data_IF_739645944510
#
_entry.id   IF_739645944510
#
_cell.length_a   1.000
_cell.length_b   1.000
_cell.length_c   1.000
_cell.angle_alpha   90.00
_cell.angle_beta   90.00
_cell.angle_gamma   90.00
#
_symmetry.space_group_name_H-M   'P 1'
#
loop_
_entity.id
_entity.type
_entity.pdbx_description
1 polymer ?
#
# COMPACT_ATOMS: atom_id res chain seq x y z
N UNK A 1 18.98 3.94 -7.73
CA UNK A 1 18.81 4.70 -6.11
C UNK A 1 19.89 5.14 -5.71
N UNK A 2 20.93 5.32 -6.23
CA UNK A 2 22.21 6.36 -5.71
C UNK A 2 21.44 7.61 -6.08
N UNK A 3 20.78 8.38 -6.15
CA UNK A 3 20.00 10.08 -6.25
C UNK A 3 18.91 9.78 -4.75
N UNK A 4 17.70 8.78 -4.95
CA UNK A 4 16.91 8.71 -3.56
C UNK A 4 17.52 8.47 -2.79
N UNK A 5 18.50 7.84 -2.42
CA UNK A 5 19.61 7.51 -1.34
C UNK A 5 20.20 8.89 -0.39
N UNK A 6 20.61 9.52 -1.60
CA UNK A 6 21.13 10.79 -1.12
C UNK A 6 19.97 11.79 -0.78
N UNK A 7 19.11 12.13 -1.29
CA UNK A 7 17.80 12.59 -0.64
C UNK A 7 17.34 12.16 0.69
N UNK A 8 17.29 13.27 1.69
CA UNK A 8 16.67 13.23 3.21
C UNK A 8 15.25 12.81 2.76
N UNK A 9 14.73 13.82 2.59
CA UNK A 9 13.27 13.59 2.13
C UNK A 9 12.40 12.43 1.43
N UNK A 10 13.50 12.16 -0.02
CA UNK A 10 12.51 10.98 -0.76
C UNK A 10 12.97 9.25 0.04
N UNK A 11 13.91 9.45 0.77
CA UNK A 11 14.50 8.42 1.11
C UNK A 11 13.37 8.29 2.12
N UNK A 12 13.03 9.18 3.57
CA UNK A 12 12.22 9.23 4.44
C UNK A 12 11.14 8.69 4.21
N UNK A 13 10.19 9.58 3.16
CA UNK A 13 8.74 9.33 2.60
C UNK A 13 8.80 7.83 2.04
N UNK A 14 9.64 7.40 1.23
CA UNK A 14 9.76 5.93 0.83
C UNK A 14 10.18 5.36 1.68
N UNK A 15 10.80 5.45 2.65
CA UNK A 15 10.92 4.10 3.75
C UNK A 15 9.75 4.25 4.42
N UNK A 16 9.15 5.42 4.98
CA UNK A 16 8.15 5.48 5.97
C UNK A 16 6.64 4.58 4.96
N UNK A 17 6.44 4.81 3.65
CA UNK A 17 5.62 4.18 2.98
C UNK A 17 5.55 2.59 2.77
N UNK A 18 7.04 2.09 2.78
CA UNK A 18 7.16 0.39 2.86
C UNK A 18 7.04 0.38 4.10
N UNK A 19 7.79 0.77 5.38
CA UNK A 19 7.40 0.63 6.77
C UNK A 19 5.95 0.16 6.83
N UNK A 20 5.07 1.26 6.62
CA UNK A 20 3.21 0.98 6.59
C UNK A 20 2.93 0.15 6.43
N UNK A 21 3.48 -0.08 5.09
CA UNK A 21 2.73 -1.72 4.26
C UNK A 21 3.37 -2.91 4.59
N UNK A 22 4.32 -2.87 5.35
CA UNK A 22 4.72 -4.06 6.28
C UNK A 22 4.26 -4.01 7.39
N UNK A 23 3.99 -3.36 8.17
CA UNK A 23 3.03 -3.23 9.49
C UNK A 23 1.38 -3.78 8.85
N UNK A 24 1.00 -3.15 8.24
CA UNK A 24 -0.33 -3.43 7.54
C UNK A 24 -0.38 -5.05 7.11
N UNK A 25 0.81 -5.48 5.99
CA UNK A 25 0.54 -6.74 5.68
C UNK A 25 0.86 -7.65 7.02
N UNK A 26 1.72 -7.55 7.68
CA UNK A 26 1.97 -8.53 8.94
C UNK A 26 0.52 -8.36 9.79
N UNK A 27 0.07 -7.16 10.20
CA UNK A 27 -1.48 -7.48 10.83
C UNK A 27 -2.22 -8.20 9.92
N UNK A 28 -2.26 -7.71 9.00
CA UNK A 28 -3.17 -8.55 8.07
C UNK A 28 -3.22 -9.96 7.81
N UNK A 29 -1.66 -10.27 7.97
CA UNK A 29 -1.60 -11.83 7.39
C UNK A 29 -1.99 -12.54 9.16
N UNK A 30 -1.55 -11.82 10.52
CA UNK A 30 -2.06 -12.41 11.52
C UNK A 30 -3.58 -12.23 11.72
N UNK A 31 -4.34 -11.34 11.45
CA UNK A 31 -5.73 -11.34 10.99
C UNK A 31 -6.53 -12.06 10.19
N UNK A 32 -6.01 -12.10 9.27
CA UNK A 32 -7.12 -12.91 8.15
C UNK A 32 -6.19 -14.19 7.93
N UNK A 33 -4.81 -14.46 8.39
CA UNK A 33 -3.80 -15.80 7.51
C UNK A 33 -5.24 -16.69 7.37
N UNK A 34 -5.21 -17.26 9.01
CA UNK A 34 -5.95 -18.34 9.55
C UNK A 34 -7.55 -18.52 8.61
N UNK A 35 -8.69 -17.42 8.59
CA UNK A 35 -9.51 -17.46 8.23
C UNK A 35 -9.60 -18.39 6.90
N UNK A 36 -10.60 -19.93 6.91
CA UNK A 36 -10.82 -20.15 5.65
C UNK A 36 -11.90 -20.16 4.98
N UNK A 37 -12.89 -19.15 5.78
CA UNK A 37 -14.28 -18.57 5.82
C UNK A 37 -14.09 -17.77 4.08
N UNK A 38 -14.84 -17.27 3.29
CA UNK A 38 -14.81 -16.01 2.26
C UNK A 38 -15.13 -14.85 3.18
N UNK A 39 -13.59 -13.83 3.11
CA UNK A 39 -13.73 -12.38 3.33
C UNK A 39 -14.43 -11.75 2.99
N UNK A 40 -15.29 -10.71 3.81
CA UNK A 40 -16.06 -10.15 3.66
C UNK A 40 -14.83 -8.57 2.90
N UNK A 41 -14.68 -8.49 1.86
CA UNK A 41 -13.87 -7.58 0.97
C UNK A 41 -14.39 -6.06 1.05
N UNK A 42 -15.80 -6.21 0.31
CA UNK A 42 -16.82 -4.62 0.43
C UNK A 42 -18.02 -5.31 1.49
N UNK A 43 -18.42 -3.93 1.80
CA UNK A 43 -19.42 -3.83 2.43
C UNK A 43 -20.26 -2.69 2.15
N UNK A 44 -21.79 -2.25 1.93
CA UNK A 44 -22.30 -1.02 1.67
C UNK A 44 -23.33 -0.74 2.51
N UNK A 45 -23.50 -0.07 3.11
CA UNK A 45 -24.09 0.49 4.63
C UNK A 45 -25.72 0.35 3.93
N UNK A 46 -25.90 -0.21 2.78
CA UNK A 46 -27.42 0.06 2.02
C UNK A 46 -28.05 -1.53 1.82
N UNK A 47 -26.66 -1.97 1.19
CA UNK A 47 -26.68 -3.46 0.51
C UNK A 47 -26.45 -4.38 1.41
N UNK A 48 -25.62 -4.02 2.57
CA UNK A 48 -25.10 -5.23 3.38
C UNK A 48 -23.69 -5.45 2.53
N UNK A 49 -23.06 -6.69 2.54
CA UNK A 49 -22.29 -7.65 1.80
C UNK A 49 -22.48 -7.45 0.11
N UNK A 50 -21.63 -6.93 -0.47
CA UNK A 50 -21.63 -6.79 -1.99
C UNK A 50 -20.49 -7.66 -2.87
N UNK A 51 -19.24 -7.80 -1.62
CA UNK A 51 -18.64 -8.38 -2.37
C UNK A 51 -17.71 -9.40 -1.20
N UNK A 52 -17.82 -11.02 -1.50
CA UNK A 52 -16.76 -11.80 -0.63
C UNK A 52 -15.65 -12.10 -1.67
N UNK A 53 -14.24 -12.28 -1.46
CA UNK A 53 -13.40 -12.69 -1.57
C UNK A 53 -12.58 -13.80 -0.95
N UNK A 54 -11.55 -13.93 -1.44
CA UNK A 54 -10.50 -15.22 -0.81
C UNK A 54 -9.71 -14.26 -0.09
N UNK A 55 -8.67 -15.21 0.63
CA UNK A 55 -7.31 -14.47 0.99
C UNK A 55 -6.24 -14.28 0.02
N UNK A 56 -6.54 -14.55 -1.57
CA UNK A 56 -5.79 -14.68 -2.37
C UNK A 56 -6.03 -13.07 -2.95
N UNK A 57 -7.32 -12.67 -2.77
CA UNK A 57 -8.18 -10.73 -3.63
C UNK A 57 -7.45 -10.17 -2.02
N UNK A 58 -7.40 -10.28 -0.90
CA UNK A 58 -7.04 -9.79 -0.12
C UNK A 58 -5.93 -9.32 0.11
N UNK A 59 -4.48 -10.60 -0.10
CA UNK A 59 -3.24 -10.21 -0.23
C UNK A 59 -2.78 -9.74 -1.98
N UNK A 60 -3.72 -9.81 -2.50
CA UNK A 60 -3.64 -9.30 -3.82
C UNK A 60 -3.57 -7.38 -3.52
N UNK A 61 -4.32 -7.18 -2.88
CA UNK A 61 -4.47 -5.89 -2.96
C UNK A 61 -3.23 -5.01 -1.78
N UNK A 62 -2.53 -5.69 -0.89
CA UNK A 62 -1.30 -5.44 -0.44
C UNK A 62 0.39 -5.73 -1.34
N UNK A 63 -0.21 -7.09 -2.26
CA UNK A 63 1.29 -7.26 -2.85
C UNK A 63 0.95 -6.50 -4.22
N UNK A 64 -0.36 -6.17 -5.01
CA UNK A 64 -0.05 -4.77 -6.11
C UNK A 64 0.30 -3.42 -5.35
N UNK A 65 -0.06 -3.25 -4.34
CA UNK A 65 0.13 -2.30 -3.71
C UNK A 65 1.93 -1.87 -3.07
N UNK A 66 2.84 -3.05 -3.04
CA UNK A 66 4.28 -2.95 -2.91
C UNK A 66 4.40 -2.81 -4.00
N UNK A 67 4.51 -3.66 -5.35
CA UNK A 67 4.50 -3.10 -6.79
C UNK A 67 4.29 -1.72 -7.19
N UNK A 68 3.25 -1.16 -7.07
CA UNK A 68 2.80 0.74 -6.97
C UNK A 68 4.21 1.19 -6.53
N UNK A 69 4.30 1.06 -5.31
CA UNK A 69 5.31 1.76 -4.86
C UNK A 69 6.92 1.62 -5.37
N UNK A 70 6.88 0.27 -5.36
CA UNK A 70 8.18 0.27 -6.01
C UNK A 70 8.42 0.58 -7.66
N UNK A 71 7.08 0.92 -8.45
CA UNK A 71 7.70 1.24 -9.54
C UNK A 71 7.62 2.57 -9.14
N UNK A 72 6.96 3.46 -8.09
CA UNK A 72 7.36 4.82 -8.20
C UNK A 72 8.47 5.07 -7.60
N UNK A 73 9.27 4.28 -6.85
CA UNK A 73 10.47 4.85 -6.43
C UNK A 73 11.60 4.52 -7.43
N UNK A 74 11.17 3.58 -8.49
CA UNK A 74 12.04 3.57 -10.31
C UNK A 74 11.89 4.78 -10.77
N UNK A 75 10.72 5.28 -10.97
CA UNK A 75 9.76 6.49 -11.80
C UNK A 75 10.81 7.88 -10.63
N UNK A 76 10.84 7.94 -10.01
CA UNK A 76 11.66 8.67 -8.76
C UNK A 76 12.79 8.79 -8.66
N UNK A 77 13.26 7.66 -9.09
CA UNK A 77 15.04 7.51 -9.28
C UNK A 77 15.80 7.87 -10.26
N UNK A 78 14.52 7.59 -11.90
CA UNK A 78 14.90 8.20 -13.14
C UNK A 78 14.42 9.61 -13.21
N UNK A 79 13.62 10.23 -12.80
CA UNK A 79 13.13 11.92 -12.40
C UNK A 79 14.49 12.76 -12.07
N UNK A 80 15.10 12.14 -10.85
CA UNK A 80 15.63 13.17 -9.97
C UNK A 80 16.42 13.41 -10.78
N UNK A 81 17.18 12.95 -11.82
CA UNK A 81 18.59 14.17 -12.64
C UNK A 81 17.73 14.77 -13.61
N UNK A 82 16.58 14.48 -13.54
CA UNK A 82 16.21 15.78 -15.25
C UNK A 82 14.85 16.90 -14.48
N UNK A 83 14.03 16.23 -13.59
CA UNK A 83 12.81 17.00 -13.37
C UNK A 83 12.91 16.41 -11.97
N UNK A 84 13.40 17.34 -10.13
CA UNK A 84 13.27 16.82 -9.22
C UNK A 84 12.31 17.09 -9.04
N UNK A 85 11.36 18.14 -8.99
CA UNK A 85 9.91 18.14 -8.17
C UNK A 85 8.98 16.79 -8.93
N UNK A 86 9.15 16.54 -9.82
CA UNK A 86 8.37 15.16 -10.35
C UNK A 86 8.57 13.63 -8.92
N UNK A 87 10.29 14.02 -9.25
CA UNK A 87 10.67 13.20 -8.20
C UNK A 87 9.78 12.87 -6.88
N UNK A 88 9.22 14.23 -6.04
CA UNK A 88 8.97 14.46 -4.95
C UNK A 88 7.21 14.09 -4.78
N UNK A 89 6.78 14.42 -6.54
CA UNK A 89 5.63 13.95 -6.74
C UNK A 89 5.39 12.62 -6.36
N UNK A 90 6.04 12.10 -7.19
CA UNK A 90 5.91 10.18 -6.86
C UNK A 90 6.55 9.65 -5.98
N UNK A 91 6.75 10.45 -4.81
CA UNK A 91 7.63 9.99 -3.25
C UNK A 91 6.04 10.01 -2.27
N UNK A 92 5.82 11.56 -2.70
CA UNK A 92 4.41 12.04 -1.30
C UNK A 92 3.18 10.90 -2.31
N UNK A 93 3.62 10.79 -3.47
CA UNK A 93 1.58 10.16 -4.06
C UNK A 93 1.87 8.82 -3.58
N UNK A 94 2.97 8.56 -3.45
CA UNK A 94 3.65 6.70 -2.81
C UNK A 94 2.83 6.88 -1.69
N UNK A 95 3.38 7.77 -0.51
CA UNK A 95 2.82 8.05 0.65
C UNK A 95 1.24 8.02 0.90
N UNK A 96 0.91 8.76 0.34
CA UNK A 96 -0.51 9.18 -0.28
C UNK A 96 -1.43 7.70 -0.22
N UNK A 97 -1.05 6.97 -1.27
CA UNK A 97 -1.45 5.81 -1.64
C UNK A 97 -1.77 4.83 -0.72
N UNK A 98 -0.48 4.84 -0.09
CA UNK A 98 -0.07 3.81 1.49
C UNK A 98 -1.23 4.61 2.43
N UNK A 99 -1.41 5.48 2.72
CA UNK A 99 -2.68 5.69 3.92
C UNK A 99 -3.61 5.30 3.21
N UNK A 100 -3.89 5.20 2.01
CA UNK A 100 -5.24 4.96 1.68
C UNK A 100 -5.91 3.58 1.63
N UNK A 101 -4.19 3.01 1.04
CA UNK A 101 -4.22 1.20 1.37
C UNK A 101 -4.54 0.61 2.63
N UNK A 102 -3.73 1.69 3.38
CA UNK A 102 -3.78 1.60 5.33
C UNK A 102 -5.48 1.47 5.76
N UNK A 103 -6.24 2.80 5.19
CA UNK A 103 -7.62 2.55 5.43
C UNK A 103 -7.95 1.68 4.93
N UNK A 104 -8.24 1.10 3.78
CA UNK A 104 -9.20 0.02 2.86
C UNK A 104 -8.86 -1.08 3.98
N UNK A 105 -7.55 -1.44 4.21
CA UNK A 105 -7.42 -2.85 4.81
C UNK A 105 -7.37 -2.62 6.37
N UNK A 106 -7.55 -1.53 6.56
CA UNK A 106 -8.00 -1.68 8.17
C UNK A 106 -9.77 -1.73 8.41
N UNK A 107 -10.42 -1.13 7.17
CA UNK A 107 -11.91 -1.73 7.20
C UNK A 107 -12.35 -3.37 6.96
N UNK A 108 -11.14 -3.84 6.44
CA UNK A 108 -11.52 -5.13 5.78
C UNK A 108 -11.04 -6.01 7.21
N UNK A 109 -10.18 -5.74 7.73
CA UNK A 109 -9.37 -6.50 9.02
C UNK A 109 -10.87 -6.00 10.04
N UNK A 110 -11.39 -4.83 10.15
CA UNK A 110 -12.28 -4.40 10.78
C UNK A 110 -13.84 -5.48 11.10
N UNK A 111 -14.20 -5.85 9.66
CA UNK A 111 -15.69 -6.76 9.11
C UNK A 111 -15.24 -7.95 9.82
N UNK A 112 -14.60 -8.09 9.22
CA UNK A 112 -14.18 -10.09 9.39
C UNK A 112 -13.14 -10.09 10.67
#
# INVERSE_FOLDING_TARGET
>A
MKYILRDKYLRVVFGLSFLILILISCIAYIKLGENTAPLILHFDIYKGIDFLGGRIEAFGILISSFAMILINLLLANSFYNRERFLSYIFGFVSFGLVILILIGVSVIISVN
#
